data_IF_312723192989
#
_entry.id   IF_312723192989
#
_cell.length_a   1.000
_cell.length_b   1.000
_cell.length_c   1.000
_cell.angle_alpha   90.00
_cell.angle_beta   90.00
_cell.angle_gamma   90.00
#
_symmetry.space_group_name_H-M   'P 1'
#
loop_
_entity.id
_entity.type
_entity.pdbx_description
1 polymer ?
#
# COMPACT_ATOMS: atom_id res chain seq x y z
N UNK A 1 3.75 -1.03 20.39
CA UNK A 1 3.71 -2.40 19.90
C UNK A 1 4.89 -2.31 18.71
N UNK A 2 5.29 -3.46 18.14
CA UNK A 2 5.80 -3.70 17.05
C UNK A 2 5.33 -4.27 15.61
N UNK A 3 4.59 -3.31 15.05
CA UNK A 3 3.75 -3.58 14.01
C UNK A 3 4.81 -3.84 13.01
N UNK A 4 4.10 -4.94 11.92
CA UNK A 4 5.12 -5.69 10.45
C UNK A 4 4.15 -5.14 9.61
N UNK A 5 2.87 -4.77 9.32
CA UNK A 5 2.16 -4.62 8.29
C UNK A 5 0.98 -3.44 8.42
N UNK A 6 1.04 -2.66 7.91
CA UNK A 6 0.16 -1.55 8.05
C UNK A 6 -0.93 -1.23 6.56
N UNK A 7 -2.05 -1.44 7.19
CA UNK A 7 -3.48 -1.33 5.88
C UNK A 7 -4.22 -0.02 6.44
N UNK A 8 -3.78 1.17 5.10
CA UNK A 8 -4.13 2.46 5.18
C UNK A 8 -4.91 3.28 4.21
N UNK A 9 -5.66 4.15 4.19
CA UNK A 9 -5.83 4.94 2.99
C UNK A 9 -4.91 5.60 2.46
N UNK A 10 -4.98 6.46 1.40
CA UNK A 10 -3.49 7.47 0.75
C UNK A 10 -3.27 8.59 1.72
N UNK A 11 -4.27 9.30 2.87
CA UNK A 11 -3.80 10.74 3.69
C UNK A 11 -3.10 10.09 4.10
N UNK A 12 -2.91 8.85 4.83
CA UNK A 12 -1.92 8.08 6.12
C UNK A 12 -0.58 7.75 5.09
N UNK A 13 -0.44 7.21 4.03
CA UNK A 13 0.51 7.01 3.11
C UNK A 13 1.62 8.51 2.60
N UNK A 14 0.19 9.70 2.99
CA UNK A 14 0.77 11.19 2.92
C UNK A 14 1.49 11.32 3.95
N UNK A 15 0.81 11.17 5.35
CA UNK A 15 1.49 11.86 6.47
C UNK A 15 3.02 10.76 6.56
N UNK A 16 3.00 9.30 6.12
CA UNK A 16 4.14 8.91 6.83
C UNK A 16 5.36 9.06 5.30
N UNK A 17 4.75 9.41 4.56
CA UNK A 17 5.76 10.47 3.30
C UNK A 17 6.27 11.63 3.44
N UNK A 18 5.55 12.59 4.29
CA UNK A 18 5.79 13.97 4.44
C UNK A 18 6.07 14.37 5.98
N UNK A 19 5.00 13.83 6.71
CA UNK A 19 5.48 14.29 8.49
C UNK A 19 6.47 14.20 9.09
N UNK A 20 6.72 15.17 9.91
CA UNK A 20 8.26 15.15 10.43
C UNK A 20 8.32 14.42 11.40
N UNK A 21 6.61 14.09 12.39
CA UNK A 21 7.31 13.12 13.55
C UNK A 21 7.53 11.56 12.88
N UNK A 22 7.92 11.14 11.89
CA UNK A 22 7.67 10.07 11.77
C UNK A 22 9.36 9.29 11.73
N UNK A 23 10.00 10.87 11.43
CA UNK A 23 11.42 10.62 11.84
C UNK A 23 11.73 10.50 13.19
N UNK A 24 10.78 10.70 14.45
CA UNK A 24 10.55 10.36 15.73
C UNK A 24 10.70 9.03 16.70
N UNK A 25 10.09 8.30 15.40
CA UNK A 25 9.94 6.98 15.65
C UNK A 25 10.10 6.14 15.61
N UNK A 26 10.68 4.81 15.62
CA UNK A 26 11.31 3.47 15.45
C UNK A 26 10.03 2.62 14.74
N UNK A 27 10.10 2.79 14.02
CA UNK A 27 9.54 2.45 12.55
C UNK A 27 10.14 0.59 11.89
N UNK A 28 11.28 0.28 12.65
CA UNK A 28 12.17 -0.86 12.05
C UNK A 28 11.36 -2.15 11.96
N UNK A 29 10.47 -2.45 12.74
CA UNK A 29 9.30 -3.84 12.41
C UNK A 29 8.86 -3.79 10.96
N UNK A 30 8.31 -2.64 10.74
CA UNK A 30 7.63 -2.24 9.19
C UNK A 30 7.67 -3.18 8.24
N UNK A 31 7.29 -4.16 8.00
CA UNK A 31 7.80 -4.90 6.59
C UNK A 31 6.99 -4.65 5.38
N UNK A 32 5.82 -3.96 5.44
CA UNK A 32 5.03 -3.60 4.50
C UNK A 32 3.50 -2.77 4.71
N UNK A 33 3.17 -2.05 3.65
CA UNK A 33 2.01 -1.58 3.88
C UNK A 33 0.98 -1.70 2.66
N UNK A 34 -0.06 -1.79 2.83
CA UNK A 34 -0.97 -1.59 1.91
C UNK A 34 -1.92 -0.46 1.71
N UNK A 35 -1.92 0.07 0.54
CA UNK A 35 -2.75 1.35 0.26
C UNK A 35 -4.20 0.72 -0.23
N UNK A 36 -5.68 1.09 0.11
CA UNK A 36 -6.61 0.99 -0.51
C UNK A 36 -7.59 2.25 -0.51
N UNK A 37 -8.98 2.13 -0.78
CA UNK A 37 -10.09 2.70 -0.86
C UNK A 37 -10.13 4.15 -1.56
N UNK A 38 -8.90 4.64 -2.39
CA UNK A 38 -8.59 5.66 -2.83
C UNK A 38 -7.32 5.44 -3.89
N UNK A 39 -7.19 5.66 -5.05
CA UNK A 39 -6.42 6.23 -5.77
C UNK A 39 -4.65 7.12 -4.96
N UNK A 40 -3.96 5.56 -5.27
CA UNK A 40 -2.57 6.19 -4.38
C UNK A 40 -1.84 7.28 -5.44
N UNK A 41 -1.23 7.90 -5.67
CA UNK A 41 -0.08 8.44 -6.33
C UNK A 41 1.25 7.73 -6.46
N UNK A 42 2.13 7.53 -7.83
CA UNK A 42 3.25 6.68 -7.58
C UNK A 42 4.28 6.90 -6.69
N UNK A 43 4.61 8.72 -7.04
CA UNK A 43 5.44 9.29 -6.75
C UNK A 43 5.24 9.25 -5.41
N UNK A 44 4.50 9.27 -4.71
CA UNK A 44 3.88 9.66 -3.03
C UNK A 44 4.56 8.05 -2.57
N UNK A 45 3.95 7.02 -3.56
CA UNK A 45 4.10 5.60 -2.97
C UNK A 45 5.44 5.82 -2.82
N UNK A 46 5.96 5.96 -3.81
CA UNK A 46 8.29 5.80 -4.07
C UNK A 46 8.73 6.54 -2.65
N UNK A 47 7.76 7.94 -2.51
CA UNK A 47 8.52 8.54 -1.72
C UNK A 47 8.22 8.01 0.22
N UNK A 48 6.69 7.32 0.27
CA UNK A 48 7.32 7.22 1.60
C UNK A 48 8.07 5.94 1.66
N UNK A 49 8.13 4.77 0.35
CA UNK A 49 9.27 3.56 0.79
C UNK A 49 10.19 4.13 0.71
N UNK A 50 10.81 5.21 0.17
CA UNK A 50 11.88 5.08 0.24
C UNK A 50 12.10 6.17 1.70
N UNK A 51 11.26 6.93 2.40
CA UNK A 51 11.46 7.30 3.56
C UNK A 51 11.41 6.18 4.90
N UNK A 52 10.60 5.43 4.79
CA UNK A 52 10.61 4.04 5.72
C UNK A 52 11.60 3.05 5.35
N UNK A 53 12.30 3.17 4.12
CA UNK A 53 13.13 2.12 4.08
C UNK A 53 12.29 0.67 3.91
N UNK A 54 11.18 0.84 3.38
CA UNK A 54 10.31 -0.63 3.14
C UNK A 54 10.06 -1.02 1.75
N UNK A 55 9.74 -2.23 1.49
CA UNK A 55 9.30 -2.32 -0.04
C UNK A 55 8.54 -1.72 -0.65
N UNK A 56 7.67 -1.12 -2.16
CA UNK A 56 7.22 -0.31 -2.87
C UNK A 56 5.62 -1.12 -2.09
N UNK A 57 4.77 0.17 -1.41
CA UNK A 57 3.75 0.39 -0.84
C UNK A 57 2.81 -0.45 -1.98
N UNK A 58 2.25 -1.18 -1.43
CA UNK A 58 1.48 -1.95 -2.19
C UNK A 58 0.30 -1.27 -2.24
N UNK A 59 -0.78 -1.40 -3.39
CA UNK A 59 -2.00 -0.81 -3.38
C UNK A 59 -3.27 -1.73 -3.49
N UNK A 60 -4.68 -2.17 -3.39
CA UNK A 60 -5.39 -2.64 -3.63
C UNK A 60 -6.94 -2.01 -4.12
N UNK A 61 -7.43 -2.57 -4.67
CA UNK A 61 -8.57 -2.27 -5.13
C UNK A 61 -9.93 -2.83 -4.94
N UNK A 62 -10.92 -2.36 -4.59
CA UNK A 62 -12.30 -2.82 -3.73
C UNK A 62 -13.31 -1.71 -3.94
N UNK A 63 -14.26 -1.99 -3.32
CA UNK A 63 -15.53 -1.53 -3.05
C UNK A 63 -16.33 -2.22 -2.00
N UNK A 64 -17.36 -1.20 -0.92
CA UNK A 64 -18.26 -2.32 -0.40
C UNK A 64 -19.46 -3.46 -1.03
N UNK A 65 -19.32 -3.42 -2.47
CA UNK A 65 -20.29 -4.01 -3.11
C UNK A 65 -19.42 -5.42 -3.84
N UNK A 66 -17.93 -5.24 -3.16
CA UNK A 66 -17.22 -6.34 -3.70
C UNK A 66 -16.43 -7.06 -2.34
N UNK A 67 -16.96 -7.13 -1.40
CA UNK A 67 -17.18 -7.49 -0.24
C UNK A 67 -15.28 -8.10 0.39
N UNK A 68 -14.34 -6.81 0.08
CA UNK A 68 -14.67 -5.73 0.20
C UNK A 68 -13.46 -5.26 -1.04
N UNK A 69 -13.21 -6.21 -1.74
CA UNK A 69 -11.62 -5.88 -2.61
C UNK A 69 -11.89 -7.31 -3.77
N UNK A 70 -11.40 -6.81 -4.77
CA UNK A 70 -10.89 -7.87 -5.87
C UNK A 70 -9.50 -8.01 -6.82
N UNK A 71 -8.82 -6.91 -5.97
CA UNK A 71 -7.49 -6.84 -6.61
C UNK A 71 -6.57 -6.60 -5.49
N UNK A 72 -5.46 -7.22 -5.40
CA UNK A 72 -3.82 -6.56 -4.57
C UNK A 72 -2.57 -6.85 -5.12
N UNK A 73 -1.72 -6.08 -5.03
CA UNK A 73 -0.60 -5.88 -5.38
C UNK A 73 0.22 -7.04 -4.81
N UNK A 74 0.26 -8.71 -5.14
CA UNK A 74 1.05 -9.22 -3.92
C UNK A 74 2.55 -9.29 -3.01
N UNK A 75 2.52 -9.23 -2.45
CA UNK A 75 3.62 -9.29 -1.38
C UNK A 75 4.95 -9.40 -2.21
N UNK A 76 5.16 -10.94 -2.69
CA UNK A 76 5.77 -11.32 -3.71
C UNK A 76 6.62 -10.48 -4.82
N UNK A 77 5.77 -9.43 -5.05
CA UNK A 77 6.37 -9.04 -6.78
C UNK A 77 7.23 -8.13 -6.17
N UNK A 78 8.51 -8.06 -6.38
CA UNK A 78 9.69 -6.66 -5.53
C UNK A 78 9.08 -5.62 -6.11
N UNK A 79 9.31 -5.84 -7.75
CA UNK A 79 8.71 -4.18 -8.56
C UNK A 79 7.47 -4.28 -8.99
N UNK A 80 6.08 -3.87 -8.58
CA UNK A 80 5.34 -3.44 -9.47
C UNK A 80 5.29 -2.56 -10.34
N UNK A 81 4.68 -2.82 -11.80
CA UNK A 81 4.16 -1.46 -12.38
C UNK A 81 3.27 -0.13 -11.79
N UNK A 82 4.53 0.93 -11.57
CA UNK A 82 3.67 1.79 -11.02
C UNK A 82 2.38 2.31 -10.78
N UNK A 83 1.82 2.60 -10.24
CA UNK A 83 -0.21 2.97 -9.97
C UNK A 83 -1.01 1.62 -10.54
N UNK A 84 -0.32 0.19 -10.50
CA UNK A 84 -1.13 -0.88 -10.36
C UNK A 84 -1.84 -1.24 -9.21
N UNK A 85 -2.80 -1.61 -9.34
CA UNK A 85 -3.95 -2.52 -8.01
C UNK A 85 -3.64 -3.54 -8.01
N UNK A 86 -2.68 -4.53 -9.00
CA UNK A 86 -2.48 -5.86 -8.55
C UNK A 86 -3.26 -6.67 -9.34
N UNK A 87 -3.18 -8.09 -9.33
CA UNK A 87 -3.64 -9.23 -9.42
C UNK A 87 -5.04 -9.42 -8.96
N UNK A 88 -6.21 -9.75 -9.05
CA UNK A 88 -7.65 -10.35 -9.08
C UNK A 88 -6.76 -11.58 -7.78
N UNK A 89 -7.86 -11.55 -6.90
CA UNK A 89 -7.87 -12.48 -5.67
C UNK A 89 -8.68 -13.41 -5.90
N UNK A 90 -7.84 -14.73 -5.67
CA UNK A 90 -8.49 -16.39 -5.86
C UNK A 90 -9.87 -16.24 -5.75
N UNK A 91 -10.41 -16.75 -7.15
CA UNK A 91 -11.61 -16.91 -7.00
C UNK A 91 -12.72 -16.00 -7.02
N UNK A 92 -12.36 -14.47 -8.17
CA UNK A 92 -12.87 -13.54 -8.81
C UNK A 92 -12.54 -13.33 -9.72
N UNK A 93 -13.15 -13.17 -10.71
CA UNK A 93 -13.06 -13.20 -12.15
C UNK A 93 -13.50 -11.55 -12.65
N UNK A 94 -12.95 -11.30 -13.56
CA UNK A 94 -12.70 -9.69 -14.02
C UNK A 94 -12.97 -10.28 -15.45
N UNK A 95 -14.05 -8.78 -16.18
CA UNK A 95 -14.16 -8.49 -17.53
C UNK A 95 -13.71 -6.80 -17.82
N UNK A 96 -13.43 -6.63 -19.06
CA UNK A 96 -13.85 -5.20 -19.44
C UNK A 96 -14.37 -5.05 -20.59
#
# INVERSE_FOLDING_TARGET
HRISGLYVAPPIVLALAKHPLVGEYDLSSLQYIVSAAAPLDAELAEACSARLGVPPVRQAYGMTELSPGTHVVPLSVEQPPPGTVGKLLPGTEMRI
#
